data_IF_734921285498
#
_entry.id   IF_734921285498
#
_cell.length_a   1.000
_cell.length_b   1.000
_cell.length_c   1.000
_cell.angle_alpha   90.00
_cell.angle_beta   90.00
_cell.angle_gamma   90.00
#
_symmetry.space_group_name_H-M   'P 1'
#
loop_
_entity.id
_entity.type
_entity.pdbx_description
1 polymer ?
#
# COMPACT_ATOMS: atom_id res chain seq x y z
N UNK A 1 10.45 34.34 -61.27
CA UNK A 1 10.18 35.77 -61.82
C UNK A 1 8.49 35.55 -61.31
N UNK A 2 8.42 35.93 -60.14
CA UNK A 2 6.99 36.72 -59.96
C UNK A 2 5.80 36.29 -60.25
N UNK A 3 4.71 36.42 -59.32
CA UNK A 3 4.34 37.52 -58.30
C UNK A 3 3.15 36.79 -57.18
N UNK A 4 3.47 37.94 -56.00
CA UNK A 4 2.62 37.32 -54.72
C UNK A 4 1.49 38.01 -55.34
N UNK A 5 0.29 37.66 -54.67
CA UNK A 5 -0.83 38.48 -54.52
C UNK A 5 -1.87 37.91 -53.55
N UNK A 6 -1.88 38.54 -52.44
CA UNK A 6 -2.29 38.37 -50.92
C UNK A 6 -3.83 38.70 -51.38
N UNK A 7 -5.06 37.75 -51.01
CA UNK A 7 -5.94 37.93 -50.59
C UNK A 7 -6.15 37.11 -49.15
N UNK A 8 -6.25 37.61 -47.64
CA UNK A 8 -6.87 37.99 -46.80
C UNK A 8 -8.59 37.36 -47.02
N UNK A 9 -8.93 36.10 -46.93
CA UNK A 9 -10.03 35.69 -46.54
C UNK A 9 -10.16 34.95 -45.22
N UNK A 10 -10.81 36.02 -44.28
CA UNK A 10 -12.12 35.62 -43.17
C UNK A 10 -12.32 34.63 -42.63
N UNK A 11 -11.83 34.08 -41.42
CA UNK A 11 -12.56 33.36 -40.81
C UNK A 11 -13.64 32.39 -40.47
N UNK A 12 -14.98 32.56 -41.46
CA UNK A 12 -16.12 32.24 -40.90
C UNK A 12 -17.09 31.83 -41.66
N UNK A 13 -16.50 30.51 -42.48
CA UNK A 13 -17.24 29.94 -43.30
C UNK A 13 -16.62 28.31 -43.59
N UNK A 14 -16.60 27.61 -42.30
CA UNK A 14 -16.60 26.12 -42.31
C UNK A 14 -16.69 25.27 -40.94
N UNK A 15 -18.14 25.59 -41.22
CA UNK A 15 -19.25 24.78 -40.27
C UNK A 15 -19.83 23.67 -41.39
N UNK A 16 -19.33 22.63 -41.87
CA UNK A 16 -20.22 21.54 -42.64
C UNK A 16 -20.21 20.45 -41.96
N UNK A 17 -20.87 19.30 -41.02
CA UNK A 17 -20.50 17.97 -40.81
C UNK A 17 -19.95 17.42 -41.37
N UNK A 18 -19.84 17.29 -42.38
CA UNK A 18 -19.59 16.00 -43.82
C UNK A 18 -17.93 16.43 -43.41
N UNK A 19 -17.09 17.19 -43.55
CA UNK A 19 -15.71 17.51 -43.86
C UNK A 19 -15.28 16.91 -42.53
N UNK A 20 -15.74 16.99 -41.58
CA UNK A 20 -15.58 17.19 -39.42
C UNK A 20 -15.21 15.20 -39.88
N UNK A 21 -16.27 15.02 -40.32
CA UNK A 21 -16.31 13.05 -40.38
C UNK A 21 -15.52 12.47 -41.56
N UNK A 22 -15.05 13.33 -42.50
CA UNK A 22 -14.01 12.79 -42.91
C UNK A 22 -12.64 13.18 -42.64
N UNK A 23 -12.53 14.07 -41.80
CA UNK A 23 -10.95 14.25 -40.97
C UNK A 23 -11.08 13.20 -40.26
N UNK A 24 -11.92 12.91 -39.53
CA UNK A 24 -11.97 12.09 -38.12
C UNK A 24 -12.14 10.79 -38.66
N UNK A 25 -11.96 10.02 -39.97
CA UNK A 25 -11.88 9.12 -40.91
C UNK A 25 -10.74 8.94 -41.13
N UNK A 26 -9.70 9.76 -41.47
CA UNK A 26 -8.53 9.95 -41.73
C UNK A 26 -7.50 10.05 -40.95
N UNK A 27 -8.00 10.25 -39.61
CA UNK A 27 -7.09 10.61 -38.28
C UNK A 27 -7.06 9.26 -37.52
N UNK A 28 -8.46 8.22 -37.83
CA UNK A 28 -8.09 7.09 -37.28
C UNK A 28 -7.50 6.25 -38.26
N UNK A 29 -7.74 6.31 -39.38
CA UNK A 29 -6.68 5.59 -40.07
C UNK A 29 -5.17 5.91 -40.15
N UNK A 30 -4.74 6.96 -40.37
CA UNK A 30 -3.56 7.67 -39.84
C UNK A 30 -2.85 6.67 -38.50
N UNK A 31 -3.93 7.00 -37.42
CA UNK A 31 -3.43 6.21 -35.63
C UNK A 31 -3.56 4.73 -36.08
N UNK A 32 -4.59 4.20 -36.69
CA UNK A 32 -4.28 2.67 -36.86
C UNK A 32 -3.01 2.42 -38.07
N UNK A 33 -2.52 3.51 -38.76
CA UNK A 33 -1.43 2.85 -39.72
C UNK A 33 -0.15 3.29 -38.60
N UNK A 34 0.15 4.24 -38.16
CA UNK A 34 0.98 4.26 -37.26
C UNK A 34 1.11 3.19 -36.23
N UNK A 35 -0.32 2.67 -35.65
CA UNK A 35 -0.01 1.79 -34.66
C UNK A 35 0.09 0.10 -35.28
N UNK A 36 -0.01 0.69 -36.56
CA UNK A 36 0.50 -0.74 -37.49
C UNK A 36 1.78 -0.95 -38.10
N UNK A 37 2.34 0.42 -38.25
CA UNK A 37 3.84 0.19 -38.43
C UNK A 37 4.93 0.20 -36.92
N UNK A 38 4.59 0.86 -36.25
CA UNK A 38 5.35 0.79 -34.66
C UNK A 38 4.92 -0.64 -34.43
N UNK A 39 3.60 -1.26 -34.63
CA UNK A 39 3.86 -2.84 -34.41
C UNK A 39 4.64 -3.79 -35.98
N UNK A 40 5.17 -3.14 -37.01
CA UNK A 40 5.81 -4.14 -37.79
C UNK A 40 7.13 -3.25 -38.15
N UNK A 41 8.09 -2.27 -37.11
CA UNK A 41 9.16 -1.93 -37.05
C UNK A 41 10.06 -2.10 -36.17
N UNK A 42 9.10 -2.16 -34.88
CA UNK A 42 10.05 -2.62 -33.64
C UNK A 42 10.94 -4.00 -33.64
N UNK A 43 12.20 -3.83 -33.57
CA UNK A 43 12.91 -4.98 -33.80
C UNK A 43 12.58 -5.79 -32.91
N UNK A 44 12.10 -6.65 -32.41
CA UNK A 44 11.67 -8.10 -31.76
C UNK A 44 12.12 -8.24 -30.43
N UNK A 45 12.44 -7.30 -29.82
CA UNK A 45 13.03 -7.36 -28.43
C UNK A 45 12.11 -8.02 -27.35
N UNK A 46 12.74 -9.52 -27.49
CA UNK A 46 11.54 -10.37 -26.50
C UNK A 46 12.52 -10.12 -25.01
N UNK A 47 11.50 -9.65 -24.29
CA UNK A 47 11.82 -9.13 -23.04
C UNK A 47 11.43 -10.13 -22.25
N UNK A 48 12.53 -10.51 -21.02
CA UNK A 48 12.13 -12.17 -20.42
C UNK A 48 12.08 -11.55 -19.30
N UNK A 49 10.74 -11.80 -18.29
CA UNK A 49 10.66 -11.37 -17.30
C UNK A 49 10.27 -12.91 -16.01
N UNK A 50 11.11 -12.88 -15.37
CA UNK A 50 11.03 -13.78 -14.17
C UNK A 50 10.12 -13.27 -12.78
N UNK A 51 9.43 -14.08 -12.19
CA UNK A 51 8.56 -14.17 -11.11
C UNK A 51 9.53 -14.57 -9.91
N UNK A 52 10.31 -14.04 -9.10
CA UNK A 52 11.13 -14.32 -8.28
C UNK A 52 10.10 -15.43 -6.72
N UNK A 53 10.52 -16.52 -6.28
CA UNK A 53 10.19 -16.78 -5.16
C UNK A 53 10.63 -15.83 -4.27
N UNK A 54 10.21 -15.64 -2.92
CA UNK A 54 9.72 -15.27 -1.74
C UNK A 54 10.92 -15.85 -0.60
N UNK A 55 12.12 -15.27 -0.32
CA UNK A 55 13.25 -15.92 0.92
C UNK A 55 13.04 -15.31 2.05
N UNK A 56 12.33 -14.22 2.26
CA UNK A 56 12.36 -13.58 3.18
C UNK A 56 11.88 -14.61 5.02
N UNK A 57 12.23 -14.63 6.05
CA UNK A 57 12.08 -14.54 7.01
C UNK A 57 11.63 -13.65 8.39
N UNK A 58 10.46 -13.96 8.65
CA UNK A 58 9.57 -14.71 8.71
C UNK A 58 8.74 -15.20 6.49
N UNK A 59 8.61 -16.54 6.95
CA UNK A 59 7.90 -16.66 4.95
C UNK A 59 6.94 -15.37 4.63
N UNK A 60 7.33 -15.10 3.78
CA UNK A 60 5.95 -14.18 3.05
C UNK A 60 5.53 -14.80 1.82
N UNK A 61 4.09 -15.53 1.60
CA UNK A 61 3.36 -15.64 0.69
C UNK A 61 3.18 -15.54 -0.01
N UNK A 62 3.15 -14.01 -0.17
CA UNK A 62 2.34 -13.31 -1.42
C UNK A 62 3.29 -13.41 -2.59
N UNK A 63 2.66 -13.03 -3.69
CA UNK A 63 3.52 -13.00 -4.96
C UNK A 63 3.10 -11.52 -5.37
N UNK A 64 3.54 -11.06 -6.49
CA UNK A 64 3.64 -9.61 -7.77
C UNK A 64 3.16 -9.93 -8.70
N UNK A 65 2.72 -11.35 -9.32
CA UNK A 65 1.94 -11.67 -10.03
C UNK A 65 0.97 -13.11 -9.59
N UNK A 66 -0.30 -12.88 -10.04
CA UNK A 66 -0.52 -14.49 -9.73
C UNK A 66 -0.62 -15.17 -11.24
N UNK A 67 -0.97 -16.67 -11.33
CA UNK A 67 -1.06 -17.42 -12.46
C UNK A 67 -2.00 -16.81 -13.56
N UNK A 68 -3.27 -15.79 -12.67
CA UNK A 68 -4.11 -15.21 -13.72
C UNK A 68 -3.58 -14.02 -14.43
N UNK A 69 -2.56 -13.08 -13.54
CA UNK A 69 -1.73 -12.17 -13.75
C UNK A 69 -0.89 -12.50 -14.91
N UNK A 70 -0.16 -13.51 -14.71
CA UNK A 70 0.78 -13.95 -16.12
C UNK A 70 0.40 -14.38 -17.38
N UNK A 71 -0.86 -14.84 -16.94
CA UNK A 71 -1.50 -15.47 -18.00
C UNK A 71 -2.17 -14.14 -19.26
N UNK A 72 -2.70 -13.27 -18.23
CA UNK A 72 -3.26 -11.38 -19.03
C UNK A 72 -1.91 -11.28 -19.56
N UNK A 73 -0.69 -11.10 -18.82
CA UNK A 73 0.20 -10.61 -19.57
C UNK A 73 1.24 -11.78 -20.82
N UNK A 74 0.55 -12.64 -20.74
CA UNK A 74 1.00 -13.58 -21.98
C UNK A 74 0.31 -13.04 -23.11
N UNK A 75 -1.20 -13.20 -22.85
CA UNK A 75 -2.13 -12.99 -23.81
C UNK A 75 -2.21 -11.34 -24.75
N UNK A 76 -1.74 -10.62 -23.21
CA UNK A 76 -1.98 -8.82 -23.59
C UNK A 76 -0.10 -8.72 -24.81
N UNK A 77 0.90 -9.48 -24.31
CA UNK A 77 2.02 -9.00 -24.73
C UNK A 77 2.92 -10.03 -25.52
N UNK A 78 2.17 -10.54 -26.97
CA UNK A 78 3.06 -11.42 -27.61
C UNK A 78 4.50 -11.77 -28.09
N UNK A 79 5.52 -10.36 -27.40
CA UNK A 79 7.13 -10.87 -27.31
C UNK A 79 7.42 -10.38 -25.89
N UNK A 80 6.33 -10.76 -24.94
CA UNK A 80 6.97 -10.76 -23.75
C UNK A 80 6.79 -12.79 -23.57
N UNK A 81 8.22 -12.85 -22.85
CA UNK A 81 8.91 -14.31 -22.35
C UNK A 81 8.80 -14.45 -20.87
N UNK A 82 7.60 -15.05 -20.05
CA UNK A 82 7.34 -14.91 -18.59
C UNK A 82 7.48 -16.12 -18.14
N UNK A 83 8.51 -16.40 -16.94
CA UNK A 83 9.08 -17.34 -16.26
C UNK A 83 8.84 -17.27 -14.73
N UNK A 84 8.23 -18.16 -13.80
CA UNK A 84 8.05 -18.10 -12.46
C UNK A 84 8.89 -19.07 -11.38
N UNK A 85 9.52 -18.93 -10.80
CA UNK A 85 10.31 -19.78 -10.10
C UNK A 85 9.92 -20.25 -8.92
N UNK A 86 10.14 -21.30 -8.95
CA UNK A 86 10.05 -22.91 -8.46
C UNK A 86 9.82 -22.32 -7.04
N UNK A 87 8.55 -22.69 -5.66
CA UNK A 87 8.46 -22.28 -4.69
C UNK A 87 7.27 -23.18 -3.77
N UNK A 88 8.07 -23.47 -2.48
CA UNK A 88 7.13 -24.37 -1.73
C UNK A 88 6.27 -23.22 -0.50
N UNK A 89 6.45 -22.45 -0.56
CA UNK A 89 6.29 -21.13 -0.02
C UNK A 89 5.31 -20.62 -0.26
N UNK A 90 5.09 -19.52 -1.21
CA UNK A 90 4.00 -19.32 -2.05
C UNK A 90 2.56 -19.43 -1.71
N UNK A 91 1.38 -18.72 -1.77
CA UNK A 91 0.11 -18.69 -1.77
C UNK A 91 -0.58 -19.71 -2.90
N UNK A 92 0.25 -19.71 -4.28
CA UNK A 92 -0.37 -20.30 -5.02
C UNK A 92 0.76 -21.07 -5.86
N UNK A 93 0.84 -22.34 -5.87
CA UNK A 93 1.31 -23.60 -5.96
C UNK A 93 1.85 -23.53 -7.54
N UNK A 94 3.34 -24.14 -7.98
CA UNK A 94 3.49 -23.91 -9.00
C UNK A 94 2.95 -24.97 -10.18
N UNK A 95 1.73 -25.99 -9.71
CA UNK A 95 0.71 -26.36 -10.21
C UNK A 95 -0.32 -25.43 -10.68
N UNK A 96 -0.60 -24.04 -9.86
CA UNK A 96 -1.75 -23.37 -10.13
C UNK A 96 -0.89 -22.66 -11.74
N UNK A 97 0.43 -22.16 -11.66
CA UNK A 97 0.86 -21.58 -12.76
C UNK A 97 1.02 -22.08 -13.75
N UNK A 98 1.29 -23.68 -14.07
CA UNK A 98 1.22 -24.75 -14.89
C UNK A 98 0.04 -24.97 -15.62
N UNK A 99 -1.10 -24.77 -14.59
CA UNK A 99 -2.51 -25.23 -15.05
C UNK A 99 -2.66 -23.69 -16.17
N UNK A 100 -1.94 -22.61 -16.18
CA UNK A 100 -2.32 -21.59 -17.06
C UNK A 100 -1.12 -21.29 -17.82
N UNK A 101 -0.56 -22.15 -17.84
CA UNK A 101 0.47 -22.39 -18.92
C UNK A 101 1.59 -21.83 -19.04
N UNK A 102 1.80 -20.90 -17.47
CA UNK A 102 3.36 -20.50 -17.06
C UNK A 102 4.25 -21.10 -16.79
N UNK A 103 5.48 -20.73 -17.57
CA UNK A 103 6.72 -21.63 -17.24
C UNK A 103 7.19 -21.79 -15.94
N UNK A 104 7.75 -23.28 -14.99
CA UNK A 104 7.99 -22.72 -14.05
C UNK A 104 9.57 -23.16 -13.85
N UNK A 105 10.19 -22.50 -13.68
CA UNK A 105 12.15 -22.57 -13.59
C UNK A 105 12.47 -22.54 -12.00
N UNK A 106 13.70 -23.50 -11.54
CA UNK A 106 14.70 -23.07 -11.00
C UNK A 106 15.61 -22.04 -10.61
N UNK A 107 15.67 -21.38 -12.11
CA UNK A 107 16.50 -20.38 -12.21
C UNK A 107 16.33 -19.27 -13.49
N UNK A 108 16.56 -18.13 -12.98
CA UNK A 108 15.70 -17.27 -13.96
C UNK A 108 17.04 -16.36 -14.23
N UNK A 109 17.93 -16.62 -14.40
CA UNK A 109 19.69 -16.22 -15.01
C UNK A 109 19.18 -15.57 -16.79
N UNK A 110 18.35 -16.18 -17.29
CA UNK A 110 18.09 -16.04 -18.26
C UNK A 110 17.18 -14.42 -18.59
N UNK A 111 16.23 -14.53 -17.37
CA UNK A 111 15.77 -12.95 -17.68
C UNK A 111 16.08 -11.55 -17.52
N UNK A 112 15.55 -10.79 -17.84
CA UNK A 112 16.40 -9.13 -18.47
C UNK A 112 15.69 -8.38 -16.98
N UNK A 113 14.16 -8.75 -16.50
CA UNK A 113 13.89 -8.35 -14.79
C UNK A 113 13.28 -9.32 -14.36
N UNK A 114 13.02 -9.07 -13.11
CA UNK A 114 13.07 -9.98 -11.86
C UNK A 114 12.20 -9.03 -10.96
N UNK A 115 10.99 -9.91 -10.74
CA UNK A 115 9.80 -9.12 -10.40
C UNK A 115 9.80 -9.94 -8.50
N UNK A 116 9.82 -9.18 -7.86
CA UNK A 116 9.39 -10.25 -6.11
C UNK A 116 8.55 -9.01 -5.30
N UNK A 117 8.04 -9.27 -4.52
CA UNK A 117 7.75 -8.37 -3.24
C UNK A 117 8.93 -8.10 -2.30
N UNK A 118 9.30 -8.89 -1.94
CA UNK A 118 10.54 -8.69 -0.41
C UNK A 118 12.30 -8.42 -1.43
N UNK A 119 12.76 -8.05 -0.76
CA UNK A 119 13.73 -8.14 -0.81
C UNK A 119 14.89 -9.36 -1.03
N UNK A 120 15.84 -9.65 -1.67
CA UNK A 120 16.32 -11.00 -2.47
C UNK A 120 17.53 -11.18 -1.46
N UNK A 121 17.95 -12.64 -0.82
CA UNK A 121 19.46 -12.45 0.10
C UNK A 121 20.36 -12.03 -1.00
N UNK A 122 21.10 -11.67 -0.52
CA UNK A 122 22.70 -11.06 -1.44
C UNK A 122 23.26 -11.89 -1.98
N UNK A 123 23.34 -13.28 -1.95
CA UNK A 123 23.85 -14.43 -2.26
C UNK A 123 23.12 -14.92 -3.64
N UNK A 124 21.74 -14.45 -3.40
CA UNK A 124 20.44 -14.92 -4.48
C UNK A 124 20.62 -13.95 -5.60
N UNK A 125 21.02 -12.64 -5.69
CA UNK A 125 21.40 -11.81 -6.48
C UNK A 125 21.78 -12.21 -7.69
N UNK A 126 21.41 -12.32 -9.03
CA UNK A 126 21.92 -12.45 -10.45
C UNK A 126 22.27 -10.74 -10.92
N UNK A 127 23.55 -10.65 -11.43
CA UNK A 127 24.00 -9.47 -11.53
C UNK A 127 23.67 -9.14 -13.58
N UNK A 128 23.75 -8.17 -13.70
CA UNK A 128 23.16 -7.45 -14.67
C UNK A 128 21.82 -7.20 -15.16
N UNK A 129 20.59 -7.55 -13.83
CA UNK A 129 19.41 -7.28 -14.34
C UNK A 129 18.99 -6.05 -13.50
N UNK A 130 17.59 -5.93 -13.63
CA UNK A 130 16.64 -5.16 -13.63
C UNK A 130 15.74 -6.07 -12.19
N UNK A 131 15.75 -5.34 -11.06
CA UNK A 131 15.04 -5.86 -9.99
C UNK A 131 13.74 -5.01 -9.71
N UNK A 132 12.51 -5.25 -9.44
CA UNK A 132 11.03 -5.04 -8.50
C UNK A 132 10.83 -5.47 -7.83
N UNK A 133 11.40 -4.77 -6.40
CA UNK A 133 10.58 -5.11 -5.21
C UNK A 133 10.71 -3.85 -3.76
N UNK A 134 9.88 -4.19 -2.31
CA UNK A 134 9.80 -3.35 -1.70
C UNK A 134 11.49 -3.50 -0.93
N UNK A 135 12.50 -3.06 -1.66
CA UNK A 135 13.84 -2.62 -1.12
C UNK A 135 14.29 -2.06 0.01
N UNK A 136 13.11 -1.18 0.51
CA UNK A 136 13.26 -0.22 2.05
C UNK A 136 14.34 0.57 2.01
N UNK A 137 15.61 0.47 1.08
CA UNK A 137 16.53 0.47 1.06
C UNK A 137 16.77 2.61 1.40
N UNK A 138 15.69 3.40 0.88
CA UNK A 138 15.31 4.73 1.03
C UNK A 138 15.52 5.56 2.32
N UNK A 139 14.98 4.06 3.62
CA UNK A 139 14.76 4.39 5.01
C UNK A 139 16.22 4.54 5.62
N UNK A 140 17.37 4.27 4.77
CA UNK A 140 18.80 4.17 5.69
C UNK A 140 18.94 3.36 6.69
N UNK A 141 18.16 2.21 6.93
CA UNK A 141 18.33 1.18 7.39
C UNK A 141 19.46 0.63 7.90
N UNK A 142 20.53 0.38 8.69
CA UNK A 142 21.84 -0.35 8.67
C UNK A 142 21.83 -1.35 8.25
N UNK A 143 20.76 -2.30 8.19
CA UNK A 143 20.51 -3.80 7.90
C UNK A 143 20.37 -4.15 5.93
N UNK A 144 19.88 -2.44 5.21
CA UNK A 144 19.31 -2.91 3.94
C UNK A 144 20.68 -2.25 3.59
N UNK A 145 21.58 -1.66 3.70
CA UNK A 145 22.91 -1.06 3.64
C UNK A 145 24.03 -2.36 2.47
N UNK A 146 23.63 -3.27 3.05
CA UNK A 146 24.59 -4.24 2.24
C UNK A 146 24.12 -4.56 0.91
N UNK A 147 22.95 -4.77 0.83
CA UNK A 147 21.95 -5.06 -0.15
C UNK A 147 22.07 -4.10 -1.10
N UNK A 148 21.87 -2.27 -0.75
CA UNK A 148 22.55 -1.65 -1.81
C UNK A 148 23.63 -1.49 -2.24
N UNK A 149 25.15 -1.45 -1.39
CA UNK A 149 26.21 -1.65 -2.18
C UNK A 149 26.59 -3.14 -3.30
N UNK A 150 25.67 -4.14 -2.42
CA UNK A 150 25.96 -5.33 -3.52
C UNK A 150 25.15 -5.35 -4.54
N UNK A 151 23.72 -4.49 -4.82
CA UNK A 151 23.35 -4.16 -6.26
C UNK A 151 24.63 -3.35 -6.98
N UNK A 152 25.18 -2.15 -6.64
CA UNK A 152 25.97 -1.44 -7.44
C UNK A 152 26.76 -2.54 -7.93
N UNK A 153 27.51 -3.54 -6.93
CA UNK A 153 28.50 -4.22 -7.00
C UNK A 153 28.21 -5.04 -8.13
N UNK A 154 27.14 -6.01 -8.74
CA UNK A 154 26.97 -6.48 -9.59
C UNK A 154 26.38 -5.61 -10.61
N UNK A 155 26.11 -4.56 -10.73
CA UNK A 155 25.46 -4.03 -11.82
C UNK A 155 24.12 -3.85 -11.42
N UNK A 156 23.57 -4.07 -10.63
CA UNK A 156 22.10 -4.18 -10.87
C UNK A 156 21.21 -2.95 -10.65
N UNK A 157 19.94 -2.77 -11.67
CA UNK A 157 19.13 -1.67 -11.86
C UNK A 157 17.95 -1.91 -10.56
N UNK A 158 17.95 -1.30 -9.56
CA UNK A 158 16.46 -1.55 -8.49
C UNK A 158 15.87 -0.55 -8.13
N UNK A 159 14.18 -1.09 -8.89
CA UNK A 159 13.44 -0.11 -9.15
C UNK A 159 12.73 -0.51 -7.60
N UNK A 160 12.39 0.96 -6.88
CA UNK A 160 11.63 -0.34 -5.55
C UNK A 160 10.55 0.42 -5.49
N UNK A 161 9.15 -0.63 -5.39
CA UNK A 161 7.70 0.01 -5.18
C UNK A 161 7.38 1.04 -4.74
N UNK A 162 7.88 1.24 -3.18
CA UNK A 162 7.80 2.42 -2.58
C UNK A 162 7.84 3.71 -3.03
N UNK A 163 8.48 3.83 -4.01
CA UNK A 163 8.64 5.29 -4.60
C UNK A 163 8.10 5.71 -5.84
N UNK A 164 7.29 4.00 -6.64
CA UNK A 164 6.62 4.16 -7.94
C UNK A 164 5.57 5.23 -7.55
N UNK A 165 5.14 6.64 -8.24
CA UNK A 165 4.36 7.38 -8.29
C UNK A 165 4.45 8.10 -9.54
N UNK A 166 2.82 8.36 -9.79
CA UNK A 166 2.05 9.21 -11.19
C UNK A 166 3.26 10.68 -10.77
N UNK A 167 2.45 11.21 -12.19
CA UNK A 167 2.73 12.68 -12.12
C UNK A 167 2.15 14.03 -10.98
N UNK A 168 1.41 13.11 -10.03
CA UNK A 168 0.48 14.22 -9.02
C UNK A 168 1.61 13.48 -8.00
N UNK A 169 2.49 12.98 -7.76
CA UNK A 169 3.17 12.20 -6.59
C UNK A 169 2.50 11.57 -5.91
N UNK A 170 0.80 10.81 -6.64
CA UNK A 170 0.30 9.67 -6.07
C UNK A 170 1.08 8.20 -5.53
N UNK A 171 1.52 7.64 -4.49
CA UNK A 171 1.83 6.06 -5.12
C UNK A 171 1.03 5.18 -5.62
N UNK A 172 1.69 4.44 -6.93
CA UNK A 172 0.87 3.60 -7.61
C UNK A 172 0.63 2.24 -6.88
N UNK A 173 1.62 1.65 -5.98
CA UNK A 173 1.62 0.22 -5.77
C UNK A 173 1.85 0.07 -4.32
N UNK A 174 0.87 -0.89 -3.56
CA UNK A 174 1.30 -1.36 -2.90
C UNK A 174 -0.12 -2.05 -2.07
N UNK A 175 0.23 -2.80 -0.58
CA UNK A 175 -0.46 -3.49 0.11
C UNK A 175 -1.34 -2.55 1.06
N UNK A 176 -1.08 -1.41 1.03
CA UNK A 176 -2.20 -0.72 2.30
C UNK A 176 -3.90 -0.81 2.51
N UNK A 177 -4.08 -1.18 0.82
CA UNK A 177 -5.98 -1.47 0.83
C UNK A 177 -5.83 -3.24 1.69
N UNK A 178 -5.15 -4.03 1.42
CA UNK A 178 -5.79 -5.38 2.53
C UNK A 178 -5.00 -4.99 3.82
N UNK A 179 -3.60 -4.30 3.92
CA UNK A 179 -3.96 -3.95 5.30
C UNK A 179 -5.08 -2.89 6.20
N UNK A 180 -5.22 -2.52 5.39
CA UNK A 180 -6.45 -1.72 6.03
C UNK A 180 -7.61 -2.66 6.11
N UNK A 181 -7.96 -3.64 5.45
CA UNK A 181 -9.01 -4.76 5.16
C UNK A 181 -8.37 -5.57 6.50
N UNK A 182 -7.55 -6.00 6.75
CA UNK A 182 -7.50 -7.60 7.53
C UNK A 182 -7.04 -6.45 8.97
N UNK A 183 -6.73 -5.11 9.28
CA UNK A 183 -5.99 -4.53 10.37
C UNK A 183 -7.68 -3.98 10.87
N UNK A 184 -8.47 -3.83 9.89
CA UNK A 184 -10.20 -3.05 10.67
C UNK A 184 -10.85 -4.68 11.10
N UNK A 185 -10.36 -6.11 10.62
CA UNK A 185 -10.95 -7.40 10.68
C UNK A 185 -10.52 -7.70 12.24
N UNK A 186 -8.63 -7.71 12.34
CA UNK A 186 -8.30 -7.92 13.65
C UNK A 186 -8.51 -6.93 14.57
N UNK A 187 -9.38 -5.48 14.64
CA UNK A 187 -9.86 -4.61 15.36
C UNK A 187 -10.87 -5.48 16.20
N UNK A 188 -11.86 -5.37 15.50
CA UNK A 188 -13.01 -6.57 16.09
C UNK A 188 -12.66 -8.07 16.32
N UNK A 189 -11.49 -8.35 16.14
CA UNK A 189 -11.34 -9.83 16.99
C UNK A 189 -10.20 -9.71 18.11
N UNK A 190 -10.15 -8.67 18.12
CA UNK A 190 -9.60 -8.08 19.37
C UNK A 190 -10.37 -7.90 20.51
N UNK A 191 -11.15 -7.05 19.78
CA UNK A 191 -12.93 -6.63 20.61
C UNK A 191 -13.35 -7.72 21.43
N UNK A 192 -13.08 -8.90 20.19
CA UNK A 192 -14.59 -9.71 21.18
C UNK A 192 -13.42 -10.87 21.73
N UNK A 193 -12.11 -10.88 22.08
CA UNK A 193 -11.00 -11.60 22.71
C UNK A 193 -11.16 -10.67 24.10
N UNK A 194 -11.10 -9.40 23.80
CA UNK A 194 -10.94 -8.49 25.36
C UNK A 194 -12.03 -8.63 26.18
N UNK A 195 -13.26 -8.38 25.16
CA UNK A 195 -14.99 -8.33 25.87
C UNK A 195 -15.24 -9.23 26.17
N UNK A 196 -14.65 -10.64 25.83
CA UNK A 196 -15.06 -12.56 25.64
C UNK A 196 -16.66 -12.28 25.15
N UNK A 197 -17.01 -11.89 24.66
CA UNK A 197 -18.78 -11.74 23.78
C UNK A 197 -18.69 -12.41 22.83
N UNK A 198 -17.86 -12.06 21.87
CA UNK A 198 -17.71 -13.05 20.55
C UNK A 198 -16.17 -13.93 20.51
N UNK A 199 -16.24 -14.68 19.27
CA UNK A 199 -15.12 -14.95 18.67
C UNK A 199 -14.98 -15.37 17.27
N UNK A 200 -13.88 -14.48 16.79
CA UNK A 200 -13.84 -14.91 15.03
C UNK A 200 -12.31 -15.55 14.58
N UNK A 201 -12.72 -16.45 13.63
CA UNK A 201 -11.75 -17.30 12.73
C UNK A 201 -10.69 -16.18 12.99
N UNK A 202 -9.08 -16.58 13.12
CA UNK A 202 -8.18 -15.25 12.76
C UNK A 202 -7.72 -15.75 11.14
N UNK A 203 -8.11 -13.98 10.57
CA UNK A 203 -7.84 -13.81 9.03
C UNK A 203 -6.81 -14.64 8.64
N UNK A 204 -5.89 -14.93 9.23
CA UNK A 204 -4.53 -16.21 8.10
C UNK A 204 -4.97 -17.63 8.49
N UNK A 205 -6.40 -18.23 9.20
CA UNK A 205 -7.10 -18.95 9.12
C UNK A 205 -8.15 -19.25 7.93
N UNK A 206 -8.28 -18.38 7.49
CA UNK A 206 -9.64 -18.07 6.53
C UNK A 206 -8.91 -18.93 5.08
N UNK A 207 -9.71 -19.06 4.20
CA UNK A 207 -9.18 -19.71 3.03
C UNK A 207 -8.93 -18.32 2.33
N UNK A 208 -9.71 -17.31 2.30
CA UNK A 208 -9.74 -15.96 1.67
C UNK A 208 -10.23 -14.77 2.44
N UNK A 209 -11.05 -13.87 1.72
CA UNK A 209 -11.15 -12.90 2.09
C UNK A 209 -12.81 -13.02 2.25
N UNK A 210 -13.41 -13.92 1.31
CA UNK A 210 -15.07 -14.14 1.39
C UNK A 210 -15.21 -14.64 3.07
N UNK A 211 -14.40 -16.17 3.30
CA UNK A 211 -14.45 -16.69 4.52
C UNK A 211 -13.87 -15.88 5.49
N UNK A 212 -13.50 -14.90 5.89
CA UNK A 212 -13.00 -14.10 6.46
C UNK A 212 -14.48 -12.64 7.01
N UNK A 213 -14.99 -12.26 5.97
CA UNK A 213 -15.99 -11.61 5.87
C UNK A 213 -17.00 -11.90 6.16
N UNK A 214 -17.78 -13.49 5.84
CA UNK A 214 -18.56 -14.24 6.62
C UNK A 214 -18.41 -14.25 7.96
N UNK A 215 -17.26 -14.54 8.72
CA UNK A 215 -16.70 -14.68 10.12
C UNK A 215 -17.06 -13.12 11.07
N UNK A 216 -17.59 -12.09 10.44
CA UNK A 216 -18.13 -10.96 10.79
C UNK A 216 -19.64 -10.88 11.57
N UNK A 217 -19.80 -11.47 10.43
CA UNK A 217 -21.92 -12.12 11.27
C UNK A 217 -21.87 -12.42 12.82
N UNK A 218 -20.68 -13.19 13.21
CA UNK A 218 -20.78 -13.32 14.79
C UNK A 218 -20.28 -12.03 15.82
N UNK A 219 -20.06 -10.72 15.00
CA UNK A 219 -19.31 -9.54 15.47
C UNK A 219 -20.53 -9.21 16.70
N UNK A 220 -20.82 -9.19 17.90
CA UNK A 220 -21.65 -8.89 18.79
C UNK A 220 -21.18 -7.30 19.65
N UNK A 221 -21.60 -6.37 19.14
CA UNK A 221 -21.46 -4.97 19.56
C UNK A 221 -23.13 -4.61 20.16
N UNK A 222 -23.12 -3.51 21.19
CA UNK A 222 -24.64 -3.15 21.47
C UNK A 222 -24.61 -1.81 21.85
N UNK A 223 -23.70 -0.88 21.96
CA UNK A 223 -23.78 0.56 22.18
C UNK A 223 -22.11 0.97 21.76
N UNK A 224 -21.09 0.20 21.22
CA UNK A 224 -20.33 1.00 21.39
C UNK A 224 -19.83 1.41 20.33
N UNK A 225 -18.79 2.47 20.49
CA UNK A 225 -18.39 3.52 19.31
C UNK A 225 -17.22 3.39 18.81
N UNK A 226 -16.71 3.41 18.15
CA UNK A 226 -15.81 2.85 16.88
C UNK A 226 -15.08 4.45 16.59
N UNK A 227 -13.80 5.08 16.79
CA UNK A 227 -13.18 5.61 15.97
C UNK A 227 -11.92 4.82 15.02
N UNK A 228 -12.36 5.58 13.46
CA UNK A 228 -11.99 4.74 12.24
C UNK A 228 -10.75 6.26 11.93
N UNK A 229 -9.52 6.28 11.96
CA UNK A 229 -8.76 7.39 11.31
C UNK A 229 -8.21 7.32 9.93
N UNK A 230 -7.66 7.87 8.86
CA UNK A 230 -7.08 7.90 7.59
C UNK A 230 -7.98 7.95 6.25
N UNK A 231 -7.58 8.58 5.75
CA UNK A 231 -8.16 8.77 4.38
C UNK A 231 -7.76 8.19 3.05
N UNK A 232 -6.02 7.54 3.60
CA UNK A 232 -5.29 6.91 2.71
C UNK A 232 -5.93 5.32 1.43
N UNK A 233 -4.70 4.82 1.36
CA UNK A 233 -5.27 3.33 0.92
C UNK A 233 -5.94 2.66 2.05
N UNK A 234 -4.86 2.64 2.89
CA UNK A 234 -4.97 2.03 4.28
C UNK A 234 -6.65 2.65 5.29
N UNK A 235 -6.95 3.51 5.13
CA UNK A 235 -8.16 3.94 5.51
C UNK A 235 -9.61 3.61 4.68
N UNK A 236 -9.29 3.62 3.32
CA UNK A 236 -10.09 3.06 1.98
C UNK A 236 -10.16 1.46 2.69
N UNK A 237 -9.24 0.91 3.11
CA UNK A 237 -9.40 -0.78 3.11
C UNK A 237 -10.31 -0.90 4.41
N UNK A 238 -9.90 0.08 5.69
CA UNK A 238 -11.05 -0.34 6.67
C UNK A 238 -12.22 0.22 6.68
N UNK A 239 -12.74 0.95 5.69
CA UNK A 239 -13.72 1.40 5.62
C UNK A 239 -14.67 0.63 4.23
N UNK A 240 -13.90 -0.47 4.10
CA UNK A 240 -14.68 -1.82 3.46
C UNK A 240 -15.11 -2.21 4.04
N UNK A 241 -14.34 -2.79 5.17
CA UNK A 241 -14.78 -4.13 6.24
C UNK A 241 -16.28 -3.29 7.18
N UNK A 242 -15.45 -1.81 7.60
CA UNK A 242 -16.82 -1.14 7.76
C UNK A 242 -18.08 -1.30 7.53
N UNK A 243 -18.11 -0.99 6.23
CA UNK A 243 -19.64 -0.94 5.41
C UNK A 243 -20.03 -2.53 5.61
N UNK A 244 -19.23 -3.80 5.50
CA UNK A 244 -19.25 -4.73 5.84
C UNK A 244 -20.24 -5.03 6.79
N UNK A 245 -19.13 -4.52 8.40
CA UNK A 245 -19.74 -4.89 9.52
C UNK A 245 -21.52 -4.26 10.06
N UNK A 246 -22.16 -3.67 8.99
CA UNK A 246 -23.43 -2.77 9.27
C UNK A 246 -23.25 -2.02 10.50
N UNK A 247 -22.14 -1.53 10.92
CA UNK A 247 -22.36 -0.39 11.76
C UNK A 247 -22.59 0.99 11.08
N UNK A 248 -23.05 1.71 11.87
CA UNK A 248 -24.14 2.65 11.12
C UNK A 248 -22.63 4.00 11.78
N UNK A 249 -22.43 4.22 10.64
CA UNK A 249 -21.38 6.00 10.42
C UNK A 249 -22.54 6.94 10.92
N UNK A 250 -22.12 7.55 11.64
CA UNK A 250 -22.52 8.99 12.72
C UNK A 250 -21.72 9.90 11.80
N UNK A 251 -22.48 11.44 11.99
CA UNK A 251 -21.51 12.73 12.14
C UNK A 251 -20.67 12.61 13.22
N UNK A 252 -19.44 13.56 12.98
CA UNK A 252 -18.57 14.39 14.23
C UNK A 252 -19.00 14.54 15.67
N UNK A 253 -19.88 15.77 14.90
CA UNK A 253 -21.21 16.61 16.27
C UNK A 253 -21.92 15.28 17.10
N UNK A 254 -22.15 14.46 16.22
CA UNK A 254 -23.45 12.91 16.87
C UNK A 254 -22.69 12.36 17.61
N UNK A 255 -21.27 11.96 17.03
CA UNK A 255 -20.64 11.14 18.43
C UNK A 255 -19.99 11.55 19.45
N UNK A 256 -19.71 13.01 19.15
CA UNK A 256 -19.13 13.66 20.88
C UNK A 256 -20.02 13.96 21.38
N UNK A 257 -21.94 14.14 21.08
CA UNK A 257 -22.69 14.93 21.88
C UNK A 257 -24.05 13.93 22.02
N UNK A 258 -24.21 12.86 21.43
CA UNK A 258 -25.30 12.02 21.56
C UNK A 258 -24.93 10.54 22.14
N UNK A 259 -26.01 10.13 22.90
CA UNK A 259 -25.91 8.81 23.25
C UNK A 259 -26.81 7.65 22.31
N UNK A 260 -26.28 6.50 21.63
CA UNK A 260 -26.91 5.87 20.71
C UNK A 260 -27.19 4.05 21.59
N UNK A 261 -27.96 3.64 21.39
CA UNK A 261 -28.86 2.55 21.49
C UNK A 261 -28.30 1.04 20.71
N UNK A 262 -26.94 1.27 19.68
CA UNK A 262 -27.19 0.80 18.77
C UNK A 262 -25.17 0.85 18.73
N UNK A 263 -24.39 0.03 18.25
CA UNK A 263 -22.78 0.38 17.97
C UNK A 263 -22.84 0.93 16.70
N UNK A 264 -22.06 2.44 16.86
CA UNK A 264 -21.95 3.65 16.03
C UNK A 264 -19.84 3.79 15.52
N UNK A 265 -19.63 4.35 14.43
CA UNK A 265 -18.29 4.49 14.11
C UNK A 265 -18.19 6.20 13.59
N UNK A 266 -17.21 6.68 13.70
CA UNK A 266 -17.07 8.17 13.38
C UNK A 266 -15.80 7.55 12.27
N UNK A 267 -15.29 8.55 11.21
CA UNK A 267 -14.14 8.35 10.14
C UNK A 267 -13.99 10.13 10.40
N UNK A 268 -12.67 9.75 10.54
CA UNK A 268 -11.78 11.08 11.36
C UNK A 268 -10.51 10.98 9.75
N UNK A 269 -10.88 12.52 9.25
CA UNK A 269 -9.59 12.70 8.63
C UNK A 269 -8.67 13.16 9.88
N UNK A 270 -6.98 13.68 9.19
CA UNK A 270 -6.35 14.28 10.38
C UNK A 270 -6.76 15.80 10.57
N UNK A 271 -7.09 16.38 9.58
CA UNK A 271 -8.08 17.77 10.40
C UNK A 271 -8.91 17.89 10.91
N UNK A 272 -9.81 16.39 11.38
CA UNK A 272 -10.47 17.16 12.42
C UNK A 272 -10.26 16.52 13.80
N UNK A 273 -8.90 15.99 13.85
CA UNK A 273 -8.24 15.92 15.11
C UNK A 273 -7.06 16.49 15.30
N UNK A 274 -6.53 17.53 14.61
CA UNK A 274 -5.61 18.19 14.52
C UNK A 274 -6.21 19.71 14.79
N UNK A 275 -5.97 20.85 14.98
CA UNK A 275 -6.02 21.74 16.03
C UNK A 275 -4.48 23.18 16.00
N UNK A 276 -4.53 23.73 15.16
CA UNK A 276 -3.70 25.07 15.48
C UNK A 276 -3.76 25.62 17.26
N UNK A 277 -2.51 26.00 17.69
CA UNK A 277 -2.13 26.02 18.92
C UNK A 277 -2.24 27.78 18.81
N UNK A 278 -2.32 28.58 17.87
CA UNK A 278 -2.60 30.14 18.02
C UNK A 278 -4.65 29.78 17.57
N UNK A 279 -5.40 29.08 17.45
CA UNK A 279 -6.66 29.00 17.40
C UNK A 279 -7.20 29.52 15.95
N UNK A 280 -6.31 29.50 15.09
CA UNK A 280 -6.47 30.06 13.55
C UNK A 280 -7.32 28.65 13.19
N UNK A 281 -7.65 29.18 11.45
CA UNK A 281 -8.30 28.21 10.76
C UNK A 281 -7.23 26.84 10.32
N UNK A 282 -7.56 25.81 10.30
CA UNK A 282 -6.51 24.80 10.22
C UNK A 282 -5.96 24.80 8.44
N UNK A 283 -4.66 24.65 8.53
CA UNK A 283 -3.99 24.37 6.94
C UNK A 283 -3.00 23.50 6.81
N UNK A 284 -3.53 22.73 5.52
CA UNK A 284 -3.09 21.27 4.98
C UNK A 284 -1.58 21.77 4.81
N UNK A 285 -1.33 22.75 4.29
CA UNK A 285 0.45 22.92 3.57
C UNK A 285 0.98 22.98 4.60
N UNK A 286 0.23 24.33 6.02
CA UNK A 286 0.94 24.17 6.98
C UNK A 286 1.19 23.33 7.74
N UNK A 287 -0.06 22.64 7.88
CA UNK A 287 0.67 21.07 8.86
C UNK A 287 1.46 20.21 8.67
N UNK A 288 1.94 20.44 7.28
CA UNK A 288 2.87 19.35 6.75
C UNK A 288 4.32 19.96 6.88
N UNK A 289 4.14 21.19 6.63
CA UNK A 289 5.61 21.69 6.86
C UNK A 289 6.49 22.63 8.06
N UNK A 290 5.16 22.53 9.01
CA UNK A 290 5.44 23.11 10.33
C UNK A 290 4.44 22.87 11.64
N UNK A 291 4.71 21.20 11.33
CA UNK A 291 3.82 20.28 12.41
C UNK A 291 3.62 21.28 13.45
N UNK A 292 4.69 21.28 14.12
CA UNK A 292 5.30 22.15 16.10
C UNK A 292 3.48 23.16 15.82
N UNK A 293 3.79 23.69 14.98
CA UNK A 293 2.17 24.63 15.22
C UNK A 293 0.26 24.31 15.51
N UNK A 294 0.71 22.67 15.49
CA UNK A 294 -0.89 22.26 15.52
C UNK A 294 -0.34 21.29 17.31
N UNK A 295 -1.59 21.19 17.53
CA UNK A 295 -1.78 20.15 18.68
C UNK A 295 -3.07 18.97 18.52
N UNK A 296 -3.03 17.66 18.84
CA UNK A 296 -3.69 17.01 19.04
C UNK A 296 -5.23 17.25 19.53
N UNK A 297 -6.46 17.32 19.10
CA UNK A 297 -7.79 16.96 20.05
C UNK A 297 -8.41 16.18 19.99
N UNK A 298 -7.67 14.60 19.38
CA UNK A 298 -7.72 13.43 19.49
C UNK A 298 -8.51 12.29 20.64
N UNK A 299 -8.00 13.20 21.50
CA UNK A 299 -8.89 13.09 23.39
C UNK A 299 -10.35 13.37 23.15
N UNK A 300 -10.62 14.59 22.39
CA UNK A 300 -12.28 14.93 22.62
C UNK A 300 -13.17 13.59 21.77
N UNK A 301 -12.37 12.91 20.91
CA UNK A 301 -13.21 11.76 20.82
C UNK A 301 -12.82 10.54 21.40
N UNK A 302 -11.83 10.47 21.62
CA UNK A 302 -11.58 9.07 22.91
C UNK A 302 -11.87 8.67 23.66
N UNK A 303 -12.25 9.98 24.61
CA UNK A 303 -13.24 9.74 25.95
C UNK A 303 -14.51 9.37 25.58
N UNK A 304 -15.09 9.06 24.32
CA UNK A 304 -16.28 8.87 23.92
C UNK A 304 -16.12 7.27 23.63
N UNK A 305 -15.09 6.79 22.75
CA UNK A 305 -14.78 5.36 22.07
C UNK A 305 -14.30 4.38 23.02
N UNK A 306 -14.91 3.24 22.72
CA UNK A 306 -14.24 1.84 22.72
C UNK A 306 -13.22 1.48 22.26
N UNK A 307 -13.22 1.80 21.04
CA UNK A 307 -12.49 0.76 19.97
C UNK A 307 -11.95 2.04 19.00
N UNK A 308 -10.66 1.72 18.63
CA UNK A 308 -9.79 2.75 17.77
C UNK A 308 -8.78 1.84 16.60
N UNK A 309 -9.56 2.23 15.19
CA UNK A 309 -8.95 1.49 14.30
C UNK A 309 -8.35 2.79 13.52
N UNK A 310 -6.84 2.43 13.72
CA UNK A 310 -5.88 3.59 13.08
C UNK A 310 -5.84 3.23 11.63
N UNK A 311 -5.85 3.73 10.78
CA UNK A 311 -5.37 3.55 9.28
C UNK A 311 -5.22 4.84 8.71
N UNK A 312 -4.65 5.67 9.95
CA UNK A 312 -3.75 7.26 9.27
C UNK A 312 -2.36 6.64 9.00
N UNK A 313 -1.92 7.87 8.60
CA UNK A 313 -0.60 7.99 8.14
C UNK A 313 0.10 8.91 8.82
N UNK A 314 1.48 8.60 9.73
CA UNK A 314 2.16 9.36 10.38
C UNK A 314 3.22 9.98 9.63
N UNK A 315 3.64 11.59 10.27
CA UNK A 315 4.64 11.97 9.47
C UNK A 315 5.33 12.48 11.12
N UNK A 316 6.78 12.22 10.54
CA UNK A 316 7.52 12.61 12.26
C UNK A 316 7.67 14.38 12.44
N UNK A 317 7.01 14.54 13.76
CA UNK A 317 6.84 15.58 14.14
C UNK A 317 5.48 15.94 14.11
N UNK A 318 4.78 15.34 13.35
CA UNK A 318 3.69 15.93 13.84
C UNK A 318 3.12 15.16 15.30
N UNK A 319 1.78 16.12 15.64
CA UNK A 319 1.00 15.85 17.13
C UNK A 319 0.76 14.18 16.95
N UNK A 320 1.10 13.68 18.31
CA UNK A 320 0.25 12.71 18.64
C UNK A 320 -1.11 12.37 18.89
N UNK A 321 -2.03 11.05 18.56
CA UNK A 321 -3.19 11.49 18.60
C UNK A 321 -3.61 11.42 20.29
N UNK A 322 -2.73 10.33 20.94
CA UNK A 322 -3.00 10.46 22.28
C UNK A 322 -1.49 10.00 23.03
N UNK A 323 -0.91 10.92 24.32
CA UNK A 323 -0.12 10.72 24.65
C UNK A 323 0.25 9.25 26.07
N UNK A 324 1.48 8.89 26.73
CA UNK A 324 1.09 8.11 27.74
C UNK A 324 0.51 8.64 28.49
N UNK A 325 0.45 9.81 29.53
CA UNK A 325 -0.01 11.33 30.04
C UNK A 325 -1.71 10.96 29.38
N UNK A 326 -2.19 10.97 28.21
CA UNK A 326 -3.66 11.14 28.09
C UNK A 326 -4.29 9.48 28.40
N UNK A 327 -3.51 8.38 27.90
CA UNK A 327 -4.15 6.98 28.46
C UNK A 327 -4.01 7.02 29.64
N UNK A 328 -3.85 7.48 30.90
CA UNK A 328 -3.83 7.59 32.31
C UNK A 328 -4.90 7.99 32.78
N UNK A 329 -5.85 8.88 32.30
CA UNK A 329 -6.92 9.53 32.56
C UNK A 329 -7.86 8.89 32.54
N UNK A 330 -8.29 9.43 33.67
CA UNK A 330 -9.86 8.66 33.87
C UNK A 330 -11.52 8.42 32.91
N UNK A 331 -10.77 9.40 32.18
CA UNK A 331 -11.89 9.46 31.19
C UNK A 331 -11.31 8.79 29.93
N UNK A 332 -10.34 7.84 29.81
CA UNK A 332 -9.75 7.34 28.70
C UNK A 332 -10.52 6.20 28.31
N UNK A 333 -11.36 6.01 27.67
CA UNK A 333 -12.33 4.55 27.60
C UNK A 333 -12.11 3.76 26.44
N UNK A 334 -10.75 4.13 25.53
CA UNK A 334 -10.16 3.11 24.48
C UNK A 334 -10.23 1.67 25.43
N UNK A 335 -10.67 0.91 25.21
CA UNK A 335 -10.34 -0.61 25.27
C UNK A 335 -9.88 -1.47 24.47
N UNK A 336 -9.29 -1.03 22.99
CA UNK A 336 -8.94 -1.73 21.68
C UNK A 336 -8.46 -0.63 21.11
N UNK A 337 -7.22 -0.83 20.51
CA UNK A 337 -7.07 -0.09 19.47
C UNK A 337 -6.25 -1.27 18.34
N UNK A 338 -6.22 -0.72 17.58
CA UNK A 338 -5.94 -1.74 16.38
C UNK A 338 -5.08 -0.60 15.86
N UNK A 339 -3.46 -0.39 15.86
CA UNK A 339 -2.78 0.05 15.28
C UNK A 339 -2.05 -0.53 13.83
N UNK A 340 -3.23 0.15 12.43
CA UNK A 340 -2.96 -0.68 11.62
C UNK A 340 -1.03 0.37 10.81
N UNK A 341 -0.94 1.61 11.35
CA UNK A 341 0.48 2.55 10.81
C UNK A 341 1.44 1.61 11.86
N UNK A 342 0.96 1.00 13.07
CA UNK A 342 2.54 0.44 14.21
C UNK A 342 3.76 1.07 13.99
N UNK A 343 3.58 2.32 14.23
CA UNK A 343 4.62 3.48 14.57
C UNK A 343 4.86 3.42 16.26
N UNK A 344 6.45 2.57 16.05
CA UNK A 344 6.44 2.30 17.04
C UNK A 344 7.07 3.47 18.09
N UNK A 345 6.62 3.96 19.52
CA UNK A 345 7.05 5.15 20.03
C UNK A 345 6.15 6.17 19.25
N UNK A 346 5.26 6.27 18.62
CA UNK A 346 4.84 7.41 17.65
C UNK A 346 3.47 7.80 17.89
N UNK A 347 2.28 8.10 17.36
CA UNK A 347 1.08 8.82 17.74
C UNK A 347 0.40 8.09 18.44
N UNK A 348 0.35 6.98 18.64
CA UNK A 348 -0.35 6.10 19.60
C UNK A 348 0.30 5.45 20.38
N UNK A 349 -0.08 6.24 21.85
CA UNK A 349 0.87 5.93 23.27
C UNK A 349 1.29 4.65 23.40
N UNK A 350 0.13 3.53 22.94
CA UNK A 350 0.03 2.34 23.87
C UNK A 350 0.45 0.82 22.92
N UNK A 351 1.04 1.22 21.52
CA UNK A 351 2.03 1.09 20.83
C UNK A 351 3.58 1.04 20.41
N UNK A 352 3.52 -0.05 21.53
CA UNK A 352 4.82 -0.23 22.73
C UNK A 352 6.13 -1.22 21.60
N UNK A 353 5.39 -1.80 20.94
CA UNK A 353 5.86 -2.84 20.40
C UNK A 353 5.09 -3.07 19.01
N UNK A 354 5.81 -4.28 17.59
CA UNK A 354 5.18 -4.49 17.01
C UNK A 354 4.26 -6.03 17.48
N UNK A 355 3.45 -6.40 16.59
CA UNK A 355 2.73 -7.69 17.36
C UNK A 355 3.09 -8.50 16.04
N UNK A 356 3.28 -9.85 15.98
CA UNK A 356 3.32 -11.16 14.81
C UNK A 356 1.82 -11.69 14.48
N UNK A 357 1.25 -12.22 13.31
CA UNK A 357 0.63 -12.78 12.76
C UNK A 357 0.28 -13.70 13.96
N UNK A 358 1.03 -14.45 14.26
CA UNK A 358 1.09 -16.15 15.35
C UNK A 358 1.03 -15.11 17.09
N UNK A 359 0.73 -13.93 17.55
CA UNK A 359 0.53 -13.61 18.15
C UNK A 359 0.15 -11.77 18.03
N UNK A 360 -0.78 -11.50 17.40
CA UNK A 360 -1.68 -10.52 17.15
C UNK A 360 -1.94 -9.28 18.06
N UNK A 361 -1.98 -10.14 19.34
CA UNK A 361 -2.78 -8.76 20.22
C UNK A 361 -1.72 -9.27 21.61
N UNK A 362 -1.28 -7.97 22.42
CA UNK A 362 -1.01 -7.60 23.72
C UNK A 362 -1.63 -6.93 24.59
N UNK A 363 -1.93 -6.68 25.93
CA UNK A 363 -2.19 -5.95 26.43
C UNK A 363 -1.12 -4.65 26.73
N UNK A 364 -1.55 -3.07 26.99
CA UNK A 364 -0.88 -2.12 27.46
C UNK A 364 -1.77 -1.58 28.89
N UNK A 365 -0.55 -1.70 29.51
CA UNK A 365 -1.01 -1.00 31.16
C UNK A 365 -1.04 0.47 31.20
N UNK A 366 -2.32 0.88 31.23
CA UNK A 366 -2.01 2.81 31.66
C UNK A 366 -1.09 3.15 32.66
N UNK A 367 -0.90 2.54 33.85
CA UNK A 367 -0.34 2.95 34.90
C UNK A 367 0.82 2.77 34.92
N UNK A 368 1.68 1.47 34.35
CA UNK A 368 2.55 0.85 34.52
C UNK A 368 3.23 1.15 33.26
N UNK A 369 2.87 1.46 32.18
CA UNK A 369 2.93 2.01 30.82
C UNK A 369 3.98 0.30 30.30
N UNK A 370 3.65 -0.94 30.82
CA UNK A 370 3.94 -1.96 30.31
C UNK A 370 3.08 -2.90 29.50
N UNK A 371 4.02 -3.89 29.13
CA UNK A 371 3.00 -5.18 28.36
C UNK A 371 2.52 -5.82 29.69
N UNK A 372 1.16 -6.28 29.56
CA UNK A 372 0.70 -6.88 30.43
C UNK A 372 -0.57 -8.14 29.28
N UNK A 373 -1.02 -9.06 30.25
CA UNK A 373 -2.18 -9.89 29.69
C UNK A 373 -3.31 -9.16 28.85
N UNK A 374 -3.38 -9.01 27.81
CA UNK A 374 -4.35 -8.01 27.18
C UNK A 374 -6.13 -8.22 27.61
N UNK A 375 -6.27 -9.18 28.32
CA UNK A 375 -7.48 -9.45 29.25
C UNK A 375 -7.75 -8.89 30.63
N UNK A 376 -5.89 -8.04 30.98
CA UNK A 376 -6.33 -7.19 32.03
C UNK A 376 -7.27 -6.38 32.37
N UNK A 377 -7.79 -6.36 33.67
CA UNK A 377 -9.04 -5.62 33.00
C UNK A 377 -8.86 -3.54 32.65
N UNK A 378 -7.72 -3.69 33.06
CA UNK A 378 -7.08 -1.84 33.21
C UNK A 378 -6.16 -1.86 32.20
N UNK A 379 -6.40 -2.57 31.06
CA UNK A 379 -5.12 -2.71 30.24
C UNK A 379 -6.53 -2.27 28.89
N UNK A 380 -5.60 -2.10 27.55
CA UNK A 380 -5.50 -1.49 26.50
C UNK A 380 -5.45 -2.59 25.78
N UNK A 381 -6.26 -3.30 24.57
CA UNK A 381 -5.80 -4.53 23.73
C UNK A 381 -5.32 -3.84 22.51
N UNK A 382 -4.14 -4.04 22.11
CA UNK A 382 -3.54 -3.45 21.20
C UNK A 382 -2.78 -4.77 20.17
N UNK A 383 -3.38 -4.45 19.19
CA UNK A 383 -3.31 -5.08 17.90
C UNK A 383 -2.27 -4.19 16.81
N UNK A 384 -0.84 -4.51 16.98
CA UNK A 384 -0.21 -3.77 15.96
C UNK A 384 0.72 -4.55 15.05
N UNK A 385 0.29 -5.55 14.38
CA UNK A 385 1.14 -6.58 13.22
C UNK A 385 0.89 -5.55 12.38
N UNK A 386 2.66 -5.87 12.13
CA UNK A 386 3.31 -4.92 11.06
C UNK A 386 3.61 -5.79 9.79
N UNK A 387 2.42 -6.34 9.33
CA UNK A 387 2.78 -7.19 7.88
C UNK A 387 1.30 -7.42 7.65
N UNK A 388 0.25 -7.21 8.39
CA UNK A 388 -1.47 -7.79 8.10
C UNK A 388 -1.61 -7.87 6.60
N UNK A 389 -0.96 -7.72 5.29
CA UNK A 389 -1.48 -8.19 4.25
C UNK A 389 -1.05 -10.17 3.57
N UNK A 390 -0.11 -9.91 4.86
CA UNK A 390 0.33 -11.64 4.52
C UNK A 390 -0.71 -12.45 5.68
N UNK A 391 -1.70 -12.15 5.74
CA UNK A 391 -2.99 -12.95 6.73
C UNK A 391 -3.84 -13.00 5.37
N UNK A 392 -3.58 -12.42 4.53
CA UNK A 392 -4.93 -12.85 3.39
C UNK A 392 -4.01 -12.67 1.74
N UNK A 393 -2.90 -13.29 2.06
CA UNK A 393 -1.53 -13.54 1.09
C UNK A 393 -2.04 -13.87 -0.51
N UNK A 394 -3.40 -14.24 -1.17
CA UNK A 394 -4.05 -14.57 -2.27
C UNK A 394 -4.48 -13.23 -2.60
N UNK A 395 -5.58 -12.94 -2.08
CA UNK A 395 -6.73 -11.32 -1.69
C UNK A 395 -5.66 -10.68 -1.67
N UNK A 396 -4.61 -9.90 -1.31
CA UNK A 396 -3.41 -9.42 -1.64
C UNK A 396 -2.62 -9.35 -2.80
N UNK A 397 -2.26 -10.34 -3.37
CA UNK A 397 -1.74 -10.64 -4.05
C UNK A 397 -2.21 -10.30 -5.26
N UNK A 398 -3.70 -10.33 -5.43
CA UNK A 398 -4.46 -10.11 -6.88
C UNK A 398 -4.59 -8.80 -6.93
N UNK A 399 -5.26 -8.12 -5.21
CA UNK A 399 -5.41 -6.52 -5.45
C UNK A 399 -3.92 -6.05 -5.94
N UNK A 400 -2.91 -6.47 -5.44
CA UNK A 400 -0.88 -5.68 -5.86
C UNK A 400 -0.89 -6.49 -7.51
N UNK A 401 -1.13 -7.28 -8.29
CA UNK A 401 -1.16 -7.98 -9.58
C UNK A 401 -2.14 -6.88 -10.61
N UNK A 402 -3.25 -6.64 -9.93
CA UNK A 402 -4.08 -5.78 -10.74
C UNK A 402 -3.34 -3.90 -10.84
N UNK A 403 -3.03 -3.63 -10.02
CA UNK A 403 -2.25 -2.74 -9.94
C UNK A 403 -1.13 -2.35 -10.71
N UNK A 404 -0.36 -3.61 -10.53
CA UNK A 404 1.08 -3.81 -11.37
C UNK A 404 0.49 -3.90 -13.19
N UNK A 405 0.20 -4.88 -13.37
CA UNK A 405 -0.64 -4.73 -14.82
C UNK A 405 -1.45 -3.35 -15.19
N UNK A 406 -2.27 -2.66 -13.84
CA UNK A 406 -2.60 -1.59 -14.87
C UNK A 406 -1.83 -0.66 -15.01
N UNK A 407 -1.05 -0.40 -13.71
CA UNK A 407 0.07 0.98 -13.62
C UNK A 407 1.46 0.95 -14.24
N UNK A 408 2.06 -0.30 -14.09
CA UNK A 408 3.46 0.01 -14.07
C UNK A 408 3.45 -0.89 -15.19
N UNK A 409 3.29 -2.20 -15.24
CA UNK A 409 3.83 -3.09 -16.99
C UNK A 409 3.51 -2.45 -17.72
N UNK A 410 2.43 -1.35 -18.56
CA UNK A 410 3.09 -0.79 -19.37
C UNK A 410 4.06 0.69 -19.16
N UNK A 411 4.86 0.57 -18.32
CA UNK A 411 5.65 1.48 -18.66
C UNK A 411 7.08 0.96 -19.26
N UNK A 412 7.11 -0.70 -18.62
CA UNK A 412 7.89 -1.29 -18.54
C UNK A 412 7.72 -1.82 -19.88
N UNK A 413 7.35 -2.45 -20.80
CA UNK A 413 6.88 -2.98 -21.87
C UNK A 413 6.77 -2.03 -23.05
N UNK A 414 5.64 -1.30 -22.92
CA UNK A 414 5.52 0.05 -24.28
C UNK A 414 6.43 1.26 -23.95
N UNK A 415 6.64 1.65 -23.03
CA UNK A 415 7.60 3.10 -22.82
C UNK A 415 7.50 4.04 -21.66
N UNK A 416 8.30 4.23 -20.52
CA UNK A 416 8.34 4.99 -19.87
C UNK A 416 8.01 6.47 -19.71
N UNK A 417 7.55 6.97 -20.49
CA UNK A 417 6.66 8.36 -21.09
C UNK A 417 6.66 9.19 -20.01
N UNK A 418 6.42 8.47 -19.23
CA UNK A 418 5.91 9.35 -17.49
C UNK A 418 7.00 9.44 -16.50
N UNK A 419 7.82 8.35 -16.91
CA UNK A 419 9.42 7.87 -15.80
C UNK A 419 8.61 7.59 -14.71
N UNK A 420 7.68 7.26 -14.51
CA UNK A 420 7.34 5.98 -13.58
C UNK A 420 8.23 5.01 -13.15
N UNK A 421 8.96 4.37 -13.70
CA UNK A 421 10.28 3.61 -13.45
C UNK A 421 11.28 4.46 -13.42
N UNK A 422 11.61 5.54 -14.07
CA UNK A 422 13.07 6.32 -14.11
C UNK A 422 13.29 6.48 -12.43
N UNK A 423 12.22 7.36 -12.52
CA UNK A 423 12.24 8.33 -11.43
C UNK A 423 11.94 7.21 -9.74
N UNK A 424 11.51 6.23 -10.55
CA UNK A 424 11.65 4.90 -9.05
C UNK A 424 12.74 4.09 -8.93
N UNK A 425 13.98 4.14 -9.84
CA UNK A 425 14.90 3.07 -9.88
C UNK A 425 16.10 3.59 -9.13
N UNK A 426 16.76 3.16 -8.19
CA UNK A 426 16.99 4.01 -6.89
C UNK A 426 18.79 3.37 -7.26
N UNK A 427 19.13 2.41 -8.32
CA UNK A 427 20.33 2.42 -8.22
C UNK A 427 20.42 1.68 -10.27
N UNK A 428 21.64 1.85 -10.88
CA UNK A 428 21.84 1.66 -12.26
C UNK A 428 23.21 1.20 -12.62
N UNK A 429 23.77 1.09 -13.86
CA UNK A 429 24.49 1.02 -14.50
C UNK A 429 26.21 0.96 -13.08
N UNK A 430 26.01 0.62 -11.82
CA UNK A 430 27.06 0.41 -11.04
C UNK A 430 27.05 1.37 -9.88
N UNK A 431 25.88 2.72 -9.76
CA UNK A 431 25.89 3.98 -9.06
C UNK A 431 24.56 4.15 -8.83
N UNK A 432 24.09 5.04 -8.12
CA UNK A 432 23.53 6.09 -7.23
C UNK A 432 22.63 6.91 -8.83
N UNK A 433 21.04 6.26 -8.82
CA UNK A 433 20.66 7.52 -9.60
C UNK A 433 20.44 9.10 -9.56
N UNK A 434 20.28 10.13 -9.76
CA UNK A 434 20.41 11.36 -9.24
C UNK A 434 19.08 11.33 -8.58
N UNK A 435 18.35 10.90 -8.47
CA UNK A 435 16.54 10.72 -7.76
C UNK A 435 16.97 10.53 -6.14
N UNK A 436 18.06 9.86 -5.94
CA UNK A 436 18.61 8.88 -4.75
C UNK A 436 20.15 9.34 -4.60
N UNK A 437 20.64 10.18 -4.85
CA UNK A 437 21.78 10.69 -4.65
C UNK A 437 22.48 11.13 -2.97
N UNK A 438 21.43 11.53 -2.36
CA UNK A 438 21.01 11.49 -0.77
C UNK A 438 21.74 10.15 -0.32
N UNK A 439 21.54 8.83 -0.70
CA UNK A 439 21.73 7.95 -0.36
C UNK A 439 23.64 7.83 -0.04
N UNK A 440 24.29 8.95 -0.76
CA UNK A 440 25.65 8.69 -0.89
C UNK A 440 26.49 8.55 0.17
N UNK A 441 25.74 9.40 1.05
CA UNK A 441 26.20 9.06 2.33
C UNK A 441 25.95 7.96 2.98
N UNK A 442 25.05 7.62 3.37
CA UNK A 442 24.18 6.16 3.91
C UNK A 442 25.50 4.84 3.29
N UNK A 443 25.75 4.87 1.84
CA UNK A 443 26.84 3.66 1.32
C UNK A 443 28.18 3.93 1.76
N UNK A 444 28.48 5.34 1.64
CA UNK A 444 30.10 5.29 2.82
C UNK A 444 30.61 5.64 3.65
N UNK A 445 28.64 5.13 4.57
CA UNK A 445 29.35 5.27 6.30
C UNK A 445 30.23 3.85 6.67
N UNK A 446 30.87 3.51 7.38
CA UNK A 446 31.76 3.27 7.79
C UNK A 446 30.82 2.52 9.60
#
# INVERSE_FOLDING_TARGET
MLDMLTTKRTCSQIQSAPVINELRKITKRTSYFFFFFYFCFSNYIIMKIGVLKEEKVPADKRVPLTPKHCRILLDTYPNLELSVQSSDIRCFSDDMYLAEGINIVDDLSDCDVLIGVKEVPLESLIANKTYFYFSHTIKEQPYNRALLLKMLQLNISMVDYEVLRNNKGERLLGFGRYAGVVGAYNGFLTYGLKSGKYNLKAAHNCADRVEMEGEMSKIELLHEKIIVTGNGRVGNGVMEIMKKSNIRQVSKLDFLNKTFNEAVFVHLNFMDYNIKIDGSSFNQQEFFTNPELFKSSFMDYAIHANIFIAGHYYSSGSPYLFTREDAKSLDFNLLVVADISCDINGPVASTIRPSTIANPIYGYNKQSEQEVDFRTEDSIAVMAVDNLPCELPKDASEDFGDEMIDKIIPSLLIGDDNQIIFNATICKDGDLTPNFEYLRSYIKAY
#
